data_IF_795574971802
#
_entry.id   IF_795574971802
#
_cell.length_a   1.000
_cell.length_b   1.000
_cell.length_c   1.000
_cell.angle_alpha   90.00
_cell.angle_beta   90.00
_cell.angle_gamma   90.00
#
_symmetry.space_group_name_H-M   'P 1'
#
loop_
_entity.id
_entity.type
_entity.pdbx_description
1 polymer ?
#
# COMPACT_ATOMS: atom_id res chain seq x y z
N UNK A 1 -23.39 -14.77 4.05
CA UNK A 1 -22.37 -14.76 4.61
C UNK A 1 -21.24 -16.26 4.59
N UNK A 2 -20.49 -15.41 3.70
CA UNK A 2 -18.99 -17.37 3.38
C UNK A 2 -18.52 -17.24 4.76
N UNK A 3 -19.12 -18.58 5.46
CA UNK A 3 -18.51 -19.09 6.13
C UNK A 3 -17.06 -19.87 5.48
N UNK A 4 -16.29 -19.42 4.75
CA UNK A 4 -15.18 -20.02 4.52
C UNK A 4 -14.14 -20.55 5.85
N UNK A 5 -13.49 -22.00 5.71
CA UNK A 5 -12.96 -21.76 6.67
C UNK A 5 -11.82 -21.24 6.81
N UNK A 6 -11.12 -20.71 8.32
CA UNK A 6 -9.87 -20.31 8.38
C UNK A 6 -9.02 -20.88 8.46
N UNK A 7 -8.61 -20.39 7.43
CA UNK A 7 -6.55 -20.86 7.46
C UNK A 7 -5.76 -20.94 8.76
N UNK A 8 -5.88 -21.99 9.76
CA UNK A 8 -4.23 -21.59 10.78
C UNK A 8 -3.36 -21.51 9.72
N UNK A 9 -2.34 -19.83 10.56
CA UNK A 9 -1.00 -19.89 10.37
C UNK A 9 -0.39 -19.58 11.42
N UNK A 10 0.64 -20.14 11.51
CA UNK A 10 1.24 -19.67 12.43
C UNK A 10 2.63 -18.15 12.10
N UNK A 11 2.83 -17.66 13.14
CA UNK A 11 3.73 -16.34 12.37
C UNK A 11 4.63 -16.35 13.89
N UNK A 12 5.63 -15.44 13.74
CA UNK A 12 6.63 -14.94 14.56
C UNK A 12 6.13 -13.49 14.72
N UNK A 13 5.97 -12.42 15.71
CA UNK A 13 5.60 -11.14 16.04
C UNK A 13 6.08 -10.50 17.02
N UNK A 14 6.88 -9.15 16.79
CA UNK A 14 7.44 -8.75 17.83
C UNK A 14 6.62 -8.72 19.14
N UNK A 15 7.49 -8.72 20.23
CA UNK A 15 7.44 -8.91 21.58
C UNK A 15 6.31 -7.47 21.89
N UNK A 16 6.54 -6.27 21.75
CA UNK A 16 5.84 -5.35 21.88
C UNK A 16 4.35 -5.30 20.77
N UNK A 17 4.27 -5.73 19.96
CA UNK A 17 2.62 -6.06 18.96
C UNK A 17 2.17 -6.88 19.89
N UNK A 18 2.98 -8.18 19.93
CA UNK A 18 1.74 -9.21 21.40
C UNK A 18 1.54 -8.33 22.64
N UNK A 19 2.48 -7.45 23.28
CA UNK A 19 1.69 -7.28 24.51
C UNK A 19 0.55 -6.46 24.19
N UNK A 20 0.74 -5.24 23.28
CA UNK A 20 -0.64 -4.39 22.76
C UNK A 20 -1.74 -5.31 22.88
N UNK A 21 -1.69 -6.07 21.67
CA UNK A 21 -3.23 -7.27 21.51
C UNK A 21 -3.49 -8.09 22.47
N UNK A 22 -2.73 -8.53 23.61
CA UNK A 22 -2.93 -8.50 24.69
C UNK A 22 -3.68 -7.52 25.45
N UNK A 23 -2.76 -6.54 25.71
CA UNK A 23 -3.80 -5.00 26.14
C UNK A 23 -5.31 -5.01 25.71
N UNK A 24 -5.30 -5.04 24.27
CA UNK A 24 -6.80 -4.43 23.70
C UNK A 24 -7.81 -5.59 23.92
N UNK A 25 -7.15 -6.74 24.29
CA UNK A 25 -8.06 -7.96 24.61
C UNK A 25 -8.49 -8.23 25.68
N UNK A 26 -7.50 -7.67 27.13
CA UNK A 26 -7.64 -7.50 28.23
C UNK A 26 -8.70 -6.51 28.57
N UNK A 27 -8.34 -5.47 27.65
CA UNK A 27 -9.38 -4.50 27.76
C UNK A 27 -10.69 -4.45 27.45
N UNK A 28 -11.44 -5.74 26.66
CA UNK A 28 -12.61 -6.29 26.58
C UNK A 28 -12.48 -5.58 24.74
N UNK A 29 -11.81 -4.93 23.72
CA UNK A 29 -11.87 -4.24 22.79
C UNK A 29 -11.96 -5.15 21.41
N UNK A 30 -11.52 -6.50 21.93
CA UNK A 30 -11.29 -7.60 21.14
C UNK A 30 -11.38 -8.97 21.77
N UNK A 31 -12.27 -9.76 20.99
CA UNK A 31 -12.34 -11.27 21.56
C UNK A 31 -11.20 -11.95 21.89
N UNK A 32 -10.02 -11.73 20.95
CA UNK A 32 -8.95 -12.77 21.41
C UNK A 32 -7.48 -11.77 20.33
N UNK A 33 -6.42 -12.10 20.44
CA UNK A 33 -5.46 -12.02 19.65
C UNK A 33 -5.82 -12.21 18.26
N UNK A 34 -6.05 -12.90 18.09
CA UNK A 34 -6.54 -12.97 16.47
C UNK A 34 -7.30 -12.19 15.90
N UNK A 35 -8.27 -11.93 16.57
CA UNK A 35 -9.05 -10.95 16.21
C UNK A 35 -8.73 -9.63 15.90
N UNK A 36 -7.35 -8.96 17.01
CA UNK A 36 -6.88 -8.05 16.90
C UNK A 36 -5.73 -7.85 15.44
N UNK A 37 -5.21 -8.64 15.19
CA UNK A 37 -4.19 -9.16 13.93
C UNK A 37 -5.41 -9.23 12.93
N UNK A 38 -6.95 -9.95 12.96
CA UNK A 38 -7.67 -9.77 11.64
C UNK A 38 -8.03 -8.20 11.55
N UNK A 39 -8.58 -7.51 12.46
CA UNK A 39 -8.65 -6.15 12.66
C UNK A 39 -7.86 -5.11 11.54
N UNK A 40 -6.45 -5.48 12.02
CA UNK A 40 -5.39 -4.67 11.98
C UNK A 40 -4.86 -4.78 10.24
N UNK A 41 -5.22 -5.87 9.90
CA UNK A 41 -4.68 -6.15 8.41
C UNK A 41 -6.30 -5.83 7.79
N UNK A 42 -7.43 -6.00 7.72
CA UNK A 42 -9.04 -5.48 7.35
C UNK A 42 -8.49 -3.78 7.01
N UNK A 43 -7.94 -3.09 7.97
CA UNK A 43 -7.84 -1.62 8.50
C UNK A 43 -6.73 -1.13 7.26
N UNK A 44 -6.07 -2.01 7.33
CA UNK A 44 -4.35 -2.18 6.42
C UNK A 44 -5.10 -2.33 4.26
N UNK A 45 -5.63 -2.78 4.51
CA UNK A 45 -6.29 -3.52 3.32
C UNK A 45 -7.22 -2.20 2.61
N UNK A 46 -8.08 -1.63 3.71
CA UNK A 46 -8.99 -0.70 3.11
C UNK A 46 -7.99 0.46 2.99
N UNK A 47 -7.12 0.88 3.44
CA UNK A 47 -5.99 2.36 3.77
C UNK A 47 -5.26 2.04 2.66
N UNK A 48 -4.86 0.87 2.02
CA UNK A 48 -4.16 0.66 0.64
C UNK A 48 -4.57 0.56 -0.45
N UNK A 49 -5.99 -0.03 -0.16
CA UNK A 49 -7.21 0.14 -1.28
C UNK A 49 -7.32 1.60 -1.66
N UNK A 50 -7.55 2.45 -0.45
CA UNK A 50 -8.19 3.82 -0.66
C UNK A 50 -6.75 4.97 -1.33
N UNK A 51 -5.86 4.40 -1.23
CA UNK A 51 -4.51 4.93 -1.48
C UNK A 51 -4.35 4.94 -2.41
N UNK A 52 -4.47 3.69 -2.83
CA UNK A 52 -4.59 3.20 -4.88
C UNK A 52 -5.49 3.82 -5.40
N UNK A 53 -6.84 3.78 -4.94
CA UNK A 53 -7.57 4.20 -5.32
C UNK A 53 -7.47 6.05 -5.87
N UNK A 54 -6.71 6.87 -4.96
CA UNK A 54 -6.74 8.06 -5.10
C UNK A 54 -5.70 8.62 -5.62
N UNK A 55 -4.83 7.66 -5.82
CA UNK A 55 -3.76 7.54 -6.89
C UNK A 55 -4.07 7.45 -8.08
N UNK A 56 -4.72 6.22 -8.32
CA UNK A 56 -5.59 5.79 -10.12
C UNK A 56 -6.52 7.31 -10.57
N UNK A 57 -7.32 7.82 -8.84
CA UNK A 57 -8.15 8.99 -9.79
C UNK A 57 -7.32 10.30 -10.25
N UNK A 58 -6.39 10.31 -9.78
CA UNK A 58 -4.85 11.60 -10.11
C UNK A 58 -4.74 10.96 -11.11
N UNK A 59 -4.17 10.00 -11.76
CA UNK A 59 -3.76 9.27 -12.88
C UNK A 59 -4.75 9.41 -14.25
N UNK A 60 -6.58 9.64 -13.61
CA UNK A 60 -7.21 10.07 -14.80
C UNK A 60 -7.27 11.19 -14.88
N UNK A 61 -7.09 11.82 -14.31
CA UNK A 61 -7.22 13.67 -14.57
C UNK A 61 -6.21 14.18 -14.92
N UNK A 62 -5.01 13.22 -15.18
CA UNK A 62 -3.62 13.51 -15.40
C UNK A 62 -3.38 13.91 -16.87
N UNK A 63 -2.99 14.92 -17.59
CA UNK A 63 -3.13 15.21 -19.50
C UNK A 63 -1.40 14.42 -19.58
N UNK A 64 -1.71 12.98 -19.97
CA UNK A 64 -0.51 12.27 -20.59
C UNK A 64 0.85 13.40 -21.16
N UNK A 65 0.43 14.53 -21.67
CA UNK A 65 0.86 15.52 -22.74
C UNK A 65 1.76 15.82 -21.79
N UNK A 66 1.42 16.56 -20.96
CA UNK A 66 1.69 17.58 -20.19
C UNK A 66 3.02 16.45 -19.24
N UNK A 67 2.45 15.38 -18.52
CA UNK A 67 3.29 14.52 -17.89
C UNK A 67 4.36 14.21 -18.51
N UNK A 68 4.59 14.09 -19.77
CA UNK A 68 5.45 13.52 -20.57
C UNK A 68 6.59 14.84 -21.15
N UNK A 69 5.98 16.22 -21.23
CA UNK A 69 6.49 17.12 -21.41
C UNK A 69 7.65 17.18 -19.79
N UNK A 70 7.01 17.35 -18.96
CA UNK A 70 7.51 17.50 -17.23
C UNK A 70 8.40 16.45 -17.22
N UNK A 71 8.34 14.88 -17.43
CA UNK A 71 9.35 14.15 -16.87
C UNK A 71 10.41 14.23 -18.64
N UNK A 72 10.75 14.97 -19.21
CA UNK A 72 11.30 15.06 -20.76
C UNK A 72 12.48 16.17 -19.52
N UNK A 73 11.95 17.57 -19.23
CA UNK A 73 12.56 18.55 -18.44
C UNK A 73 13.54 18.19 -17.02
N UNK A 74 12.58 16.81 -16.23
CA UNK A 74 13.40 16.56 -15.09
C UNK A 74 14.30 15.95 -15.59
N UNK A 75 14.10 14.94 -16.70
CA UNK A 75 15.35 13.82 -17.23
C UNK A 75 16.29 14.75 -17.24
N UNK A 76 16.25 15.85 -18.57
CA UNK A 76 17.15 16.88 -19.21
C UNK A 76 17.88 17.32 -17.84
N UNK A 77 17.69 17.83 -16.61
CA UNK A 77 17.93 18.44 -15.10
C UNK A 77 18.73 17.07 -14.61
N UNK A 78 18.56 15.82 -14.57
CA UNK A 78 19.37 15.07 -13.89
C UNK A 78 20.15 14.59 -14.72
N UNK A 79 20.48 14.77 -15.83
CA UNK A 79 21.75 14.60 -17.02
C UNK A 79 22.48 15.90 -17.16
N UNK A 80 21.91 17.22 -16.86
CA UNK A 80 22.39 18.26 -16.98
C UNK A 80 23.61 18.13 -15.11
N UNK A 81 22.99 17.79 -14.23
CA UNK A 81 24.07 17.62 -12.68
C UNK A 81 24.53 15.89 -12.49
N UNK A 82 24.65 15.44 -13.53
CA UNK A 82 25.37 13.64 -14.17
C UNK A 82 24.80 12.72 -13.32
N UNK A 83 23.03 13.03 -13.41
CA UNK A 83 22.44 11.88 -12.69
C UNK A 83 22.05 11.54 -13.71
N UNK A 84 21.64 9.86 -13.59
CA UNK A 84 21.59 8.88 -14.55
C UNK A 84 19.83 9.38 -14.80
N UNK A 85 19.45 9.61 -16.16
CA UNK A 85 17.85 9.79 -16.58
C UNK A 85 16.65 8.57 -15.48
N UNK A 86 15.97 8.99 -14.83
CA UNK A 86 14.55 8.20 -15.07
C UNK A 86 14.09 7.81 -16.26
N UNK A 87 14.83 6.00 -16.39
CA UNK A 87 14.17 5.49 -17.41
C UNK A 87 12.57 5.28 -17.19
N UNK A 88 11.46 4.96 -18.89
CA UNK A 88 9.90 5.04 -18.74
C UNK A 88 9.84 4.06 -18.24
N UNK A 89 10.71 2.68 -18.53
CA UNK A 89 10.03 1.29 -19.17
C UNK A 89 9.97 0.93 -17.47
N UNK A 90 9.02 1.46 -16.64
CA UNK A 90 8.88 0.84 -15.14
C UNK A 90 7.11 1.35 -14.93
N UNK A 91 6.76 2.13 -16.06
CA UNK A 91 5.04 2.09 -16.14
C UNK A 91 4.22 0.94 -16.50
N UNK A 92 3.42 0.49 -15.71
CA UNK A 92 2.85 -0.40 -15.97
C UNK A 92 2.03 -0.63 -17.63
N UNK A 93 2.26 -1.95 -18.13
CA UNK A 93 1.56 -2.37 -19.87
C UNK A 93 0.38 -1.72 -20.05
N UNK A 94 0.24 -1.17 -20.83
CA UNK A 94 -0.94 -1.01 -21.10
C UNK A 94 -1.84 -2.27 -22.20
N UNK A 95 -2.37 -2.36 -21.14
CA UNK A 95 -3.43 -4.04 -21.67
C UNK A 95 -3.88 -3.00 -23.24
N UNK A 96 -3.04 -4.12 -24.61
CA UNK A 96 -4.46 -4.00 -25.82
C UNK A 96 -5.51 -4.82 -25.69
#
# INVERSE_FOLDING_TARGET
>A
MSGGRKARITITVDPDVLEYAEHLVAAGKATGVAAVFNDAIAKKRVTDHRALALLRERARQADPARVSRMMRHVNRQLTEHGFSALRPDRALPADR
#
